data_IF_844796269867
#
_entry.id   IF_844796269867
#
_cell.length_a   1.000
_cell.length_b   1.000
_cell.length_c   1.000
_cell.angle_alpha   90.00
_cell.angle_beta   90.00
_cell.angle_gamma   90.00
#
_symmetry.space_group_name_H-M   'P 1'
#
loop_
_entity.id
_entity.type
_entity.pdbx_description
1 polymer ?
#
# COMPACT_ATOMS: atom_id res chain seq x y z
N UNK A 1 -54.82 82.41 11.87
CA UNK A 1 -55.02 81.25 10.41
C UNK A 1 -53.81 80.92 10.77
N UNK A 2 -53.35 79.43 11.56
CA UNK A 2 -52.00 79.39 10.94
C UNK A 2 -52.00 77.88 10.98
N UNK A 3 -51.42 77.49 9.53
CA UNK A 3 -51.14 76.57 9.08
C UNK A 3 -50.73 74.94 9.49
N UNK A 4 -51.28 74.38 10.03
CA UNK A 4 -50.56 73.31 10.21
C UNK A 4 -50.13 72.09 9.05
N UNK A 5 -48.62 72.42 9.04
CA UNK A 5 -47.86 71.52 7.96
C UNK A 5 -48.40 70.33 8.64
N UNK A 6 -48.69 69.17 8.37
CA UNK A 6 -49.06 68.21 8.79
C UNK A 6 -47.82 67.10 7.76
N UNK A 7 -46.75 66.83 8.90
CA UNK A 7 -45.46 66.24 8.41
C UNK A 7 -46.11 65.13 7.69
N UNK A 8 -46.09 64.89 6.49
CA UNK A 8 -46.50 63.57 6.26
C UNK A 8 -45.22 62.20 6.00
N UNK A 9 -45.08 61.52 7.26
CA UNK A 9 -44.35 59.91 7.55
C UNK A 9 -44.10 59.60 6.26
N UNK A 10 -43.33 59.11 5.97
CA UNK A 10 -42.84 58.50 4.52
C UNK A 10 -42.65 57.43 4.99
N UNK A 11 -43.33 56.79 6.48
CA UNK A 11 -43.06 55.15 6.66
C UNK A 11 -44.81 55.00 7.33
N UNK A 12 -45.12 53.89 6.46
CA UNK A 12 -46.35 53.32 7.27
C UNK A 12 -46.16 52.83 8.28
N UNK A 13 -45.33 51.83 8.38
CA UNK A 13 -44.63 51.21 10.14
C UNK A 13 -43.49 51.02 10.27
N UNK A 14 -42.76 51.02 11.49
CA UNK A 14 -41.66 50.67 11.46
C UNK A 14 -41.39 48.79 11.26
N UNK A 15 -40.33 48.70 10.49
CA UNK A 15 -40.22 47.15 10.87
C UNK A 15 -39.27 46.24 12.08
N UNK A 16 -39.42 45.26 12.13
CA UNK A 16 -38.78 44.40 13.57
C UNK A 16 -37.51 44.79 13.55
N UNK A 17 -37.01 45.09 14.54
CA UNK A 17 -35.50 45.45 14.97
C UNK A 17 -34.79 44.62 14.24
N UNK A 18 -33.57 44.14 14.10
CA UNK A 18 -32.54 43.82 13.51
C UNK A 18 -32.18 41.91 14.63
N UNK A 19 -32.50 42.74 15.83
CA UNK A 19 -31.92 41.96 17.10
C UNK A 19 -33.55 40.51 17.51
N UNK A 20 -34.48 41.47 16.91
CA UNK A 20 -35.46 40.51 17.14
C UNK A 20 -36.11 40.24 15.64
N UNK A 21 -35.57 39.93 14.63
CA UNK A 21 -36.06 39.92 13.15
C UNK A 21 -36.26 38.21 13.14
N UNK A 22 -35.06 37.55 13.45
CA UNK A 22 -34.60 35.77 13.25
C UNK A 22 -36.25 35.75 14.15
N UNK A 23 -36.35 35.48 15.44
CA UNK A 23 -37.46 35.28 16.53
C UNK A 23 -38.80 35.59 15.31
N UNK A 24 -38.98 36.60 15.10
CA UNK A 24 -40.32 37.57 13.94
C UNK A 24 -40.70 36.11 12.95
N UNK A 25 -39.67 36.43 12.04
CA UNK A 25 -39.53 35.57 11.00
C UNK A 25 -39.63 33.60 11.26
N UNK A 26 -39.14 33.43 12.26
CA UNK A 26 -39.05 32.03 12.11
C UNK A 26 -40.33 31.50 12.97
N UNK A 27 -41.17 32.66 14.03
CA UNK A 27 -42.72 32.23 14.92
C UNK A 27 -43.56 32.05 13.25
N UNK A 28 -44.32 31.38 13.65
CA UNK A 28 -45.63 31.07 12.89
C UNK A 28 -46.15 32.75 13.03
N UNK A 29 -46.96 33.04 12.25
CA UNK A 29 -47.67 34.46 12.45
C UNK A 29 -47.19 35.37 13.21
N UNK A 30 -45.20 35.38 13.35
CA UNK A 30 -44.49 36.27 14.03
C UNK A 30 -44.83 37.96 13.12
N UNK A 31 -45.67 38.05 11.83
CA UNK A 31 -45.10 39.33 11.37
C UNK A 31 -46.90 39.77 11.40
N UNK A 32 -47.43 39.11 12.21
CA UNK A 32 -49.04 39.40 12.55
C UNK A 32 -49.50 40.93 13.12
N UNK A 33 -48.79 41.50 13.66
CA UNK A 33 -48.40 42.57 14.86
C UNK A 33 -48.14 43.57 13.51
N UNK A 34 -47.18 43.20 12.82
CA UNK A 34 -47.05 44.30 11.72
C UNK A 34 -48.12 44.40 10.71
N UNK A 35 -48.16 43.28 10.19
CA UNK A 35 -49.38 43.42 9.07
C UNK A 35 -50.72 43.97 9.78
N UNK A 36 -51.27 43.88 10.93
CA UNK A 36 -52.23 44.55 11.61
C UNK A 36 -52.28 46.00 11.79
N UNK A 37 -51.17 46.33 12.49
CA UNK A 37 -50.40 48.02 12.30
C UNK A 37 -50.90 48.69 10.98
N UNK A 38 -50.26 47.89 9.88
CA UNK A 38 -50.17 48.40 8.10
C UNK A 38 -51.49 47.92 7.86
N UNK A 39 -52.95 47.72 8.05
CA UNK A 39 -54.47 47.85 8.02
C UNK A 39 -54.61 48.63 8.93
N UNK A 40 -54.74 49.03 10.05
CA UNK A 40 -55.05 49.71 10.39
C UNK A 40 -54.96 51.27 9.84
N UNK A 41 -54.14 51.42 9.63
CA UNK A 41 -53.55 52.82 8.83
C UNK A 41 -54.09 52.99 7.45
N UNK A 42 -53.64 51.50 6.72
CA UNK A 42 -54.49 51.48 5.38
C UNK A 42 -56.47 51.68 5.95
N UNK A 43 -57.22 51.27 7.08
CA UNK A 43 -58.22 51.55 7.44
C UNK A 43 -58.86 53.11 7.72
N UNK A 44 -57.53 53.42 8.28
CA UNK A 44 -58.13 54.99 8.57
C UNK A 44 -57.73 56.05 7.68
N UNK A 45 -57.20 55.13 6.26
CA UNK A 45 -57.28 56.16 4.96
C UNK A 45 -58.84 56.47 4.31
N UNK A 46 -59.18 57.55 3.79
CA UNK A 46 -60.29 57.68 3.52
C UNK A 46 -59.93 58.27 2.14
N UNK A 47 -60.30 57.28 0.69
CA UNK A 47 -60.07 57.73 -0.54
C UNK A 47 -61.07 58.41 -1.17
N UNK A 48 -60.68 59.57 -2.15
CA UNK A 48 -61.54 60.64 -3.02
C UNK A 48 -61.00 60.23 -4.01
N UNK A 49 -61.82 59.92 -5.10
CA UNK A 49 -61.66 59.65 -6.65
C UNK A 49 -62.11 60.83 -7.47
N UNK A 50 -62.98 62.08 -6.44
CA UNK A 50 -63.36 62.87 -7.81
C UNK A 50 -62.52 64.20 -7.71
N UNK A 51 -61.03 64.18 -6.86
CA UNK A 51 -60.22 65.32 -7.13
C UNK A 51 -58.46 64.59 -7.73
N UNK A 52 -58.10 65.17 -8.17
CA UNK A 52 -56.54 65.12 -8.39
C UNK A 52 -55.81 65.02 -7.36
N UNK A 53 -55.96 65.97 -6.42
CA UNK A 53 -55.07 65.72 -5.02
C UNK A 53 -55.74 64.13 -4.21
N UNK A 54 -56.70 63.92 -4.33
CA UNK A 54 -57.39 62.41 -3.75
C UNK A 54 -57.12 61.20 -4.70
N UNK A 55 -56.77 61.41 -6.04
CA UNK A 55 -56.27 60.42 -6.77
C UNK A 55 -54.57 60.44 -6.39
N UNK A 56 -53.86 61.22 -6.04
CA UNK A 56 -52.82 61.08 -6.00
C UNK A 56 -52.34 60.63 -4.41
N UNK A 57 -53.19 61.40 -3.59
CA UNK A 57 -53.56 60.27 -2.61
C UNK A 57 -53.48 59.27 -2.12
N UNK A 58 -54.41 58.27 -2.95
CA UNK A 58 -54.55 56.96 -3.11
C UNK A 58 -53.27 56.10 -3.95
N UNK A 59 -52.15 57.15 -4.60
CA UNK A 59 -51.26 56.39 -5.50
C UNK A 59 -50.62 56.63 -4.20
N UNK A 60 -50.34 57.68 -3.59
CA UNK A 60 -48.62 57.70 -2.19
C UNK A 60 -49.21 56.76 -1.43
N UNK A 61 -50.53 56.54 -1.00
CA UNK A 61 -50.69 55.15 0.09
C UNK A 61 -50.50 53.68 -0.40
N UNK A 62 -50.76 53.74 -1.55
CA UNK A 62 -50.52 52.56 -3.08
C UNK A 62 -49.11 52.31 -2.32
N UNK A 63 -48.38 53.22 -3.12
CA UNK A 63 -46.68 53.16 -2.89
C UNK A 63 -46.13 52.93 -1.19
N UNK A 64 -46.46 53.39 -0.44
CA UNK A 64 -46.33 53.36 0.88
C UNK A 64 -46.44 51.59 1.43
N UNK A 65 -47.31 50.90 1.24
CA UNK A 65 -47.59 49.68 1.10
C UNK A 65 -46.44 48.64 -0.14
N UNK A 66 -46.42 49.01 -1.14
CA UNK A 66 -45.41 48.39 -1.64
C UNK A 66 -44.08 48.39 -1.23
N UNK A 67 -44.11 49.43 -0.93
CA UNK A 67 -42.35 49.85 0.26
C UNK A 67 -42.11 48.66 1.58
N UNK A 68 -42.88 49.25 1.68
CA UNK A 68 -43.20 48.65 2.84
C UNK A 68 -43.12 46.79 2.76
N UNK A 69 -44.01 46.52 1.73
CA UNK A 69 -43.81 44.98 1.19
C UNK A 69 -42.29 44.37 1.24
N UNK A 70 -41.89 45.22 0.38
CA UNK A 70 -40.32 45.24 -0.07
C UNK A 70 -39.48 45.16 0.73
N UNK A 71 -39.97 46.06 2.07
CA UNK A 71 -38.61 45.83 2.99
C UNK A 71 -38.64 44.80 3.77
N UNK A 72 -40.09 43.87 4.26
CA UNK A 72 -40.73 43.03 4.61
C UNK A 72 -39.80 41.69 4.08
N UNK A 73 -39.95 41.73 2.72
CA UNK A 73 -39.28 40.82 2.21
C UNK A 73 -37.57 40.65 1.90
N UNK A 74 -37.11 42.04 2.05
CA UNK A 74 -35.58 42.46 2.25
C UNK A 74 -35.47 41.69 3.34
N UNK A 75 -35.60 41.99 4.74
CA UNK A 75 -35.37 41.74 5.71
C UNK A 75 -35.51 39.93 6.00
N UNK A 76 -36.28 39.40 5.51
CA UNK A 76 -36.89 37.64 5.93
C UNK A 76 -35.60 37.77 4.62
N UNK A 77 -35.11 38.04 3.80
CA UNK A 77 -34.21 37.39 2.56
C UNK A 77 -32.55 37.42 3.69
N UNK A 78 -32.59 38.48 4.19
CA UNK A 78 -31.30 39.00 5.22
C UNK A 78 -31.01 37.76 6.39
N UNK A 79 -32.34 37.90 7.25
CA UNK A 79 -32.12 36.71 8.02
C UNK A 79 -31.86 35.23 7.42
N UNK A 80 -32.81 34.96 6.86
CA UNK A 80 -32.46 33.40 6.10
C UNK A 80 -31.38 33.64 5.39
N UNK A 81 -30.43 34.26 5.17
CA UNK A 81 -29.16 34.18 4.81
C UNK A 81 -28.13 33.85 5.49
N UNK A 82 -28.31 35.33 6.41
CA UNK A 82 -27.21 35.21 7.83
C UNK A 82 -27.40 33.40 8.90
N UNK A 83 -29.03 33.17 8.66
CA UNK A 83 -28.92 31.86 9.57
C UNK A 83 -28.44 31.01 8.80
N UNK A 84 -28.53 30.67 7.18
CA UNK A 84 -27.89 29.87 6.60
C UNK A 84 -25.82 30.01 6.54
N UNK A 85 -25.18 30.75 6.99
CA UNK A 85 -23.89 30.89 6.94
C UNK A 85 -23.56 30.07 8.42
N UNK A 86 -24.22 30.17 9.20
CA UNK A 86 -23.60 29.56 10.37
C UNK A 86 -23.71 27.82 10.25
N UNK A 87 -24.69 27.31 9.82
CA UNK A 87 -23.85 25.85 9.26
C UNK A 87 -22.87 25.23 8.18
N UNK A 88 -22.95 26.59 7.47
CA UNK A 88 -21.62 26.75 6.65
C UNK A 88 -20.56 26.80 7.69
N UNK A 89 -20.21 27.77 8.29
CA UNK A 89 -19.31 27.95 8.79
C UNK A 89 -19.00 27.00 9.97
N UNK A 90 -19.82 25.86 10.04
CA UNK A 90 -19.69 25.28 11.34
C UNK A 90 -19.11 24.04 10.78
N UNK A 91 -19.45 23.61 9.54
CA UNK A 91 -19.43 22.59 8.64
C UNK A 91 -17.60 22.99 8.38
N UNK A 92 -17.77 23.74 7.74
CA UNK A 92 -16.36 24.51 6.91
C UNK A 92 -15.01 23.96 8.21
N UNK A 93 -16.10 24.54 9.71
CA UNK A 93 -14.73 24.45 10.53
C UNK A 93 -14.17 23.32 11.18
N UNK A 94 -15.68 22.49 11.33
CA UNK A 94 -15.26 20.76 11.21
C UNK A 94 -14.63 19.98 10.36
N UNK A 95 -14.82 20.08 9.28
CA UNK A 95 -14.00 19.70 8.19
C UNK A 95 -12.28 19.91 8.30
N UNK A 96 -12.32 21.13 8.21
CA UNK A 96 -10.73 21.07 8.98
C UNK A 96 -10.02 21.16 10.22
N UNK A 97 -10.89 21.13 11.16
CA UNK A 97 -10.45 20.56 12.61
C UNK A 97 -10.44 18.76 12.42
N UNK A 98 -10.73 18.15 11.67
CA UNK A 98 -10.92 17.04 11.40
C UNK A 98 -9.96 16.94 10.59
N UNK A 99 -9.37 17.37 9.50
CA UNK A 99 -8.41 16.99 8.63
C UNK A 99 -6.94 17.55 9.33
N UNK A 100 -7.08 18.17 10.69
CA UNK A 100 -6.11 18.50 11.15
C UNK A 100 -5.28 17.49 12.16
N UNK A 101 -6.61 17.23 13.13
CA UNK A 101 -6.16 15.93 13.99
C UNK A 101 -5.78 14.55 13.22
N UNK A 102 -6.46 14.27 12.34
CA UNK A 102 -5.60 13.50 11.29
C UNK A 102 -4.56 13.29 11.02
N UNK A 103 -4.06 14.36 10.54
CA UNK A 103 -2.74 14.99 10.29
C UNK A 103 -1.50 14.58 11.27
N UNK A 104 -1.90 15.19 12.42
CA UNK A 104 -1.32 15.29 13.50
C UNK A 104 -1.49 13.82 14.01
N UNK A 105 -2.48 13.08 13.71
CA UNK A 105 -2.53 11.58 14.97
C UNK A 105 -1.46 10.56 14.03
N UNK A 106 -1.64 11.04 12.54
CA UNK A 106 -0.47 10.30 11.44
C UNK A 106 1.35 10.62 11.98
N UNK A 107 1.22 12.37 11.98
CA UNK A 107 2.50 12.70 12.71
C UNK A 107 2.97 12.13 14.07
N UNK A 108 1.92 11.88 14.66
CA UNK A 108 2.23 11.20 16.33
C UNK A 108 2.68 9.94 16.10
N UNK A 109 1.93 9.17 15.26
CA UNK A 109 2.25 7.70 15.01
C UNK A 109 3.11 7.20 14.26
N UNK A 110 3.98 8.09 13.39
CA UNK A 110 4.97 8.24 12.36
C UNK A 110 6.53 7.37 12.59
N UNK A 111 6.86 8.06 13.78
CA UNK A 111 8.30 7.57 14.29
C UNK A 111 7.77 6.02 14.70
N UNK A 112 7.01 5.84 15.52
CA UNK A 112 6.21 4.07 15.96
C UNK A 112 6.53 2.91 14.40
N UNK A 113 5.64 3.86 13.24
CA UNK A 113 5.59 2.88 12.09
C UNK A 113 6.47 2.98 11.63
N UNK A 114 7.87 3.66 11.34
CA UNK A 114 9.14 3.75 11.17
C UNK A 114 9.99 2.61 11.88
N UNK A 115 10.06 2.59 13.31
CA UNK A 115 10.56 1.92 14.15
C UNK A 115 10.00 0.02 13.98
N UNK A 116 8.67 0.36 13.80
CA UNK A 116 8.11 -1.34 13.55
C UNK A 116 8.47 -1.76 12.00
N UNK A 117 8.64 -1.10 10.71
CA UNK A 117 8.95 -1.23 10.04
C UNK A 117 10.69 -1.50 9.77
N UNK A 118 11.36 -1.17 10.51
CA UNK A 118 12.78 -1.24 10.26
C UNK A 118 13.42 -2.43 11.28
N UNK A 119 12.20 -2.40 12.94
CA UNK A 119 12.41 -3.80 13.31
C UNK A 119 11.93 -5.43 12.78
N UNK A 120 10.92 -5.03 11.55
CA UNK A 120 10.22 -6.29 10.66
C UNK A 120 11.37 -6.61 9.92
N UNK A 121 11.69 -5.44 9.29
CA UNK A 121 12.96 -5.74 8.35
C UNK A 121 14.55 -6.50 8.72
N UNK A 122 14.90 -5.73 9.98
CA UNK A 122 15.77 -6.60 10.65
C UNK A 122 15.63 -8.03 10.82
N UNK A 123 14.59 -7.84 11.89
CA UNK A 123 13.97 -10.01 12.37
C UNK A 123 14.11 -10.64 10.83
N UNK A 124 13.54 -10.08 9.75
CA UNK A 124 13.68 -10.75 8.61
C UNK A 124 14.43 -10.97 7.62
N UNK A 125 15.10 -10.25 7.73
CA UNK A 125 17.45 -10.20 7.44
C UNK A 125 17.67 -11.58 8.42
N UNK A 126 17.70 -11.00 9.82
CA UNK A 126 18.35 -12.62 10.47
C UNK A 126 17.45 -13.64 10.00
N UNK A 127 17.11 -14.13 10.34
CA UNK A 127 15.79 -15.31 9.83
C UNK A 127 16.20 -15.54 8.30
N UNK A 128 16.35 -14.95 7.44
CA UNK A 128 16.48 -15.34 5.85
C UNK A 128 18.26 -15.70 6.23
N UNK A 129 19.21 -14.95 7.00
CA UNK A 129 20.29 -15.62 7.47
C UNK A 129 21.00 -16.69 7.79
N UNK A 130 19.88 -17.19 8.85
CA UNK A 130 19.51 -18.22 9.21
C UNK A 130 19.14 -19.38 8.13
N UNK A 131 17.77 -19.06 7.85
CA UNK A 131 17.53 -20.03 7.14
C UNK A 131 18.47 -20.44 5.74
N UNK A 132 19.33 -19.75 5.22
CA UNK A 132 20.26 -19.39 4.42
C UNK A 132 21.19 -20.87 4.67
N UNK A 133 21.41 -20.94 5.95
CA UNK A 133 22.96 -21.54 6.49
C UNK A 133 22.06 -22.71 6.78
N UNK A 134 20.64 -22.72 7.47
CA UNK A 134 19.59 -24.36 7.52
C UNK A 134 19.59 -25.03 6.09
N UNK A 135 19.85 -24.59 4.88
CA UNK A 135 19.62 -24.57 3.31
C UNK A 135 20.63 -25.80 2.73
N UNK A 136 21.69 -24.90 2.99
CA UNK A 136 23.44 -25.96 3.03
C UNK A 136 23.03 -27.11 3.68
N UNK A 137 23.24 -26.98 4.99
CA UNK A 137 22.89 -28.47 5.74
C UNK A 137 21.51 -29.39 4.82
N UNK A 138 20.29 -28.97 4.70
CA UNK A 138 19.55 -29.43 3.96
C UNK A 138 19.74 -30.09 2.62
N UNK A 139 20.27 -29.30 1.78
CA UNK A 139 21.13 -29.52 0.49
C UNK A 139 22.21 -30.26 0.41
N UNK A 140 23.00 -30.64 1.82
CA UNK A 140 24.23 -31.32 1.65
C UNK A 140 24.17 -32.35 1.05
N UNK A 141 23.56 -33.15 0.12
CA UNK A 141 23.98 -34.52 -0.68
C UNK A 141 25.00 -35.17 -1.40
N UNK A 142 25.53 -36.04 -1.41
CA UNK A 142 26.39 -37.11 -2.43
C UNK A 142 26.24 -37.13 -3.99
N UNK A 143 25.16 -36.91 -4.08
CA UNK A 143 24.52 -36.93 -5.72
C UNK A 143 25.08 -35.53 -6.35
N UNK A 144 25.45 -34.51 -5.42
CA UNK A 144 25.91 -33.33 -5.54
C UNK A 144 27.47 -33.24 -6.08
N UNK A 145 27.89 -32.80 -6.82
CA UNK A 145 29.23 -32.96 -7.52
C UNK A 145 30.34 -32.52 -6.62
N UNK A 146 31.77 -32.79 -6.30
CA UNK A 146 32.55 -32.76 -5.30
C UNK A 146 32.98 -31.08 -5.57
N UNK A 147 32.91 -30.64 -6.39
CA UNK A 147 33.43 -29.08 -7.01
C UNK A 147 32.37 -28.40 -6.28
N UNK A 148 31.00 -28.68 -6.70
CA UNK A 148 30.02 -27.63 -6.58
C UNK A 148 29.85 -27.54 -4.75
N UNK A 149 29.73 -28.98 -4.18
CA UNK A 149 29.69 -29.24 -2.62
C UNK A 149 31.35 -28.57 -2.12
N UNK A 150 32.13 -28.51 -2.43
CA UNK A 150 33.12 -27.42 -1.85
C UNK A 150 33.30 -25.70 -2.00
N UNK A 151 32.79 -25.74 -2.86
CA UNK A 151 32.01 -24.56 -2.96
C UNK A 151 31.06 -24.09 -2.00
N UNK A 152 30.56 -24.40 -2.10
CA UNK A 152 29.09 -24.36 -0.83
C UNK A 152 29.98 -24.68 0.40
N UNK A 153 30.40 -25.47 0.99
CA UNK A 153 31.20 -25.09 1.65
C UNK A 153 32.14 -23.54 2.30
N UNK A 154 32.69 -23.68 1.05
CA UNK A 154 33.55 -22.34 1.38
C UNK A 154 32.51 -21.41 1.44
N UNK A 155 31.05 -21.17 0.91
CA UNK A 155 30.22 -20.13 0.82
C UNK A 155 29.98 -20.02 2.53
N UNK A 156 29.49 -21.48 3.20
CA UNK A 156 29.51 -21.33 4.51
C UNK A 156 30.48 -20.90 5.75
N UNK A 157 31.40 -21.52 5.28
CA UNK A 157 33.10 -20.69 6.15
C UNK A 157 33.09 -19.37 5.76
N UNK A 158 32.82 -18.79 4.72
CA UNK A 158 33.11 -17.44 4.43
C UNK A 158 31.67 -16.68 5.34
N UNK A 159 30.78 -17.29 5.48
CA UNK A 159 29.55 -16.15 6.30
C UNK A 159 29.91 -16.21 7.71
N UNK A 160 30.92 -14.87 8.56
CA UNK A 160 30.78 -14.18 9.54
C UNK A 160 29.86 -14.14 10.25
N UNK A 161 29.76 -15.13 11.88
CA UNK A 161 28.32 -14.81 12.56
C UNK A 161 29.22 -14.48 13.80
N UNK A 162 28.94 -13.24 14.12
CA UNK A 162 29.01 -12.17 15.20
C UNK A 162 28.33 -11.26 15.72
N UNK A 163 28.67 -10.45 16.79
CA UNK A 163 27.42 -10.01 17.24
C UNK A 163 26.39 -8.56 16.58
N UNK A 164 26.78 -8.57 15.07
CA UNK A 164 26.11 -8.24 14.05
C UNK A 164 24.46 -8.73 14.18
N UNK A 165 24.59 -10.29 14.56
CA UNK A 165 23.60 -10.93 14.42
C UNK A 165 22.44 -10.87 15.39
N UNK A 166 22.78 -10.25 16.41
CA UNK A 166 22.41 -9.78 17.90
C UNK A 166 21.60 -10.87 18.39
N UNK A 167 20.04 -10.81 18.86
CA UNK A 167 19.73 -12.47 19.61
C UNK A 167 19.59 -13.39 18.99
N UNK A 168 20.30 -13.34 17.62
CA UNK A 168 20.10 -14.60 16.42
C UNK A 168 21.45 -15.03 16.35
N UNK A 169 22.59 -14.48 16.94
CA UNK A 169 24.02 -14.90 16.90
C UNK A 169 23.99 -16.56 16.77
N UNK A 170 23.63 -16.64 18.47
CA UNK A 170 23.52 -18.24 19.06
C UNK A 170 22.80 -19.54 17.80
N UNK A 171 21.93 -19.06 17.20
CA UNK A 171 21.34 -19.59 16.34
C UNK A 171 22.09 -19.73 14.60
N UNK A 172 22.54 -18.72 14.34
CA UNK A 172 23.57 -18.60 13.17
C UNK A 172 24.54 -19.53 13.61
N UNK A 173 25.43 -19.52 14.45
CA UNK A 173 26.58 -20.22 15.01
C UNK A 173 26.16 -21.62 14.77
N UNK A 174 25.11 -22.24 15.46
CA UNK A 174 24.43 -23.66 15.04
C UNK A 174 23.82 -23.98 13.87
N UNK A 175 23.20 -23.09 13.10
CA UNK A 175 23.12 -23.26 11.74
C UNK A 175 24.79 -23.75 10.55
N UNK A 176 24.97 -22.46 10.84
CA UNK A 176 26.64 -22.65 10.92
C UNK A 176 27.05 -23.84 10.82
N UNK A 177 27.18 -24.45 11.97
CA UNK A 177 28.10 -25.45 12.72
C UNK A 177 27.46 -26.97 11.46
N UNK A 178 25.74 -26.84 11.76
CA UNK A 178 25.43 -27.98 10.78
C UNK A 178 25.49 -27.88 9.93
N UNK A 179 25.45 -26.72 8.83
CA UNK A 179 25.62 -26.63 7.52
C UNK A 179 27.21 -27.35 6.99
N UNK A 180 28.26 -26.92 8.11
CA UNK A 180 29.23 -27.18 7.62
C UNK A 180 29.71 -29.01 8.09
N UNK A 181 28.82 -29.40 9.09
CA UNK A 181 29.13 -30.90 9.39
C UNK A 181 28.09 -31.66 7.95
N UNK A 182 26.99 -31.29 7.33
CA UNK A 182 26.37 -31.76 6.87
C UNK A 182 27.10 -31.86 5.10
N UNK A 183 27.64 -30.63 4.79
CA UNK A 183 28.99 -30.46 3.67
C UNK A 183 29.59 -31.02 3.61
N UNK A 184 30.19 -31.44 5.01
CA UNK A 184 31.72 -32.10 5.12
C UNK A 184 31.56 -33.96 4.60
N UNK A 185 30.47 -34.33 5.44
CA UNK A 185 30.14 -35.66 5.61
C UNK A 185 29.47 -35.82 3.96
N UNK A 186 28.86 -34.92 3.36
CA UNK A 186 28.80 -35.55 1.51
C UNK A 186 29.51 -35.34 1.04
N UNK A 187 31.17 -34.75 1.43
CA UNK A 187 32.08 -34.71 0.40
C UNK A 187 32.82 -35.67 0.46
N UNK A 188 32.85 -36.46 1.82
CA UNK A 188 34.02 -37.51 1.96
C UNK A 188 33.13 -38.53 1.08
N UNK A 189 31.56 -38.70 1.36
CA UNK A 189 30.94 -40.13 0.54
C UNK A 189 31.42 -39.66 -1.19
N UNK A 190 30.85 -38.62 -1.42
CA UNK A 190 31.13 -38.31 -2.66
C UNK A 190 32.44 -38.45 -3.17
N UNK A 191 33.61 -38.36 -2.59
CA UNK A 191 34.96 -38.56 -2.97
C UNK A 191 34.97 -40.33 -2.76
N UNK A 192 34.79 -40.85 -1.57
CA UNK A 192 34.90 -42.01 -1.51
C UNK A 192 34.30 -42.88 -3.17
N UNK A 193 33.10 -42.42 -3.12
CA UNK A 193 32.03 -42.80 -4.34
C UNK A 193 33.30 -42.50 -6.17
N UNK A 194 33.30 -41.32 -6.07
CA UNK A 194 34.84 -41.02 -7.24
C UNK A 194 35.73 -42.14 -7.06
N UNK A 195 36.38 -42.54 -5.86
CA UNK A 195 37.38 -42.88 -6.02
C UNK A 195 37.28 -44.53 -6.20
N UNK A 196 36.30 -45.47 -5.83
CA UNK A 196 36.00 -46.38 -5.80
C UNK A 196 35.41 -46.60 -7.59
N UNK A 197 34.61 -45.43 -8.08
CA UNK A 197 34.08 -45.84 -9.51
C UNK A 197 35.55 -45.78 -10.73
N UNK A 198 36.74 -44.61 -10.03
CA UNK A 198 38.02 -44.57 -11.18
C UNK A 198 38.54 -46.20 -10.80
N UNK A 199 39.10 -46.80 -9.94
CA UNK A 199 39.22 -47.99 -9.31
C UNK A 199 38.42 -48.60 -10.36
N UNK A 200 37.12 -48.76 -10.35
CA UNK A 200 37.11 -49.85 -11.02
C UNK A 200 36.63 -49.91 -12.54
N UNK A 201 36.96 -48.61 -12.84
CA UNK A 201 36.97 -48.21 -14.37
C UNK A 201 38.64 -48.49 -14.90
N UNK A 202 39.57 -48.56 -13.76
CA UNK A 202 41.14 -48.73 -13.96
C UNK A 202 40.96 -50.68 -14.45
N UNK A 203 40.46 -50.86 -13.15
CA UNK A 203 39.96 -52.80 -13.16
C UNK A 203 39.58 -52.96 -14.67
N UNK A 204 38.36 -52.39 -15.08
CA UNK A 204 37.62 -52.95 -16.30
C UNK A 204 38.52 -52.95 -17.72
N UNK A 205 39.48 -51.46 -17.52
CA UNK A 205 40.50 -51.20 -18.37
C UNK A 205 41.73 -52.38 -18.45
N UNK A 206 42.11 -52.84 -17.52
CA UNK A 206 42.97 -53.81 -17.25
C UNK A 206 42.44 -55.09 -17.97
N UNK A 207 41.56 -55.35 -17.27
CA UNK A 207 41.00 -56.50 -17.46
C UNK A 207 40.49 -57.16 -19.46
N UNK A 208 39.84 -55.80 -20.10
CA UNK A 208 39.93 -56.12 -21.52
C UNK A 208 41.42 -55.71 -22.11
N UNK A 209 42.21 -54.71 -21.69
CA UNK A 209 43.57 -54.94 -22.06
C UNK A 209 43.47 -56.21 -22.14
N UNK A 210 43.93 -57.52 -21.26
CA UNK A 210 44.37 -58.62 -20.80
C UNK A 210 43.32 -59.69 -21.77
N UNK A 211 42.58 -59.04 -22.32
CA UNK A 211 41.49 -60.16 -23.05
C UNK A 211 42.26 -60.03 -24.37
N UNK A 212 42.18 -59.19 -24.70
CA UNK A 212 42.94 -58.48 -26.56
C UNK A 212 44.18 -58.83 -26.59
N UNK A 213 45.14 -59.09 -25.14
CA UNK A 213 46.27 -59.59 -25.19
C UNK A 213 46.42 -61.00 -25.18
N UNK A 214 45.36 -61.50 -24.45
CA UNK A 214 45.74 -62.98 -24.63
C UNK A 214 44.35 -63.65 -25.84
N UNK A 215 43.82 -62.54 -26.38
CA UNK A 215 43.34 -63.27 -27.87
C UNK A 215 44.55 -63.03 -29.14
N UNK A 216 45.30 -61.81 -28.84
CA UNK A 216 46.04 -61.39 -29.97
C UNK A 216 47.31 -62.59 -29.66
N UNK A 217 47.70 -63.14 -28.50
CA UNK A 217 48.95 -64.35 -28.16
C UNK A 217 48.20 -66.05 -28.60
N UNK A 218 46.89 -66.05 -28.43
CA UNK A 218 45.90 -67.00 -29.21
C UNK A 218 46.22 -67.64 -30.57
N UNK A 219 45.88 -66.29 -31.09
CA UNK A 219 45.30 -65.90 -32.63
C UNK A 219 47.32 -66.10 -33.36
N UNK A 220 48.31 -65.42 -32.74
CA UNK A 220 49.67 -65.31 -32.99
C UNK A 220 50.69 -66.93 -32.78
N UNK A 221 49.50 -67.78 -31.96
CA UNK A 221 50.29 -69.29 -31.29
C UNK A 221 49.47 -70.12 -32.47
N UNK A 222 48.15 -69.85 -32.86
CA UNK A 222 47.30 -70.32 -33.85
C UNK A 222 48.15 -70.18 -35.19
N UNK A 223 48.44 -69.06 -35.61
CA UNK A 223 49.09 -69.07 -36.61
C UNK A 223 50.48 -69.56 -37.13
N UNK A 224 51.29 -69.43 -36.17
CA UNK A 224 52.70 -70.08 -35.97
C UNK A 224 52.30 -71.49 -36.37
N UNK A 225 51.55 -72.25 -35.43
CA UNK A 225 51.08 -73.77 -35.74
C UNK A 225 50.48 -73.94 -36.69
N UNK A 226 50.03 -72.99 -37.60
CA UNK A 226 49.58 -73.50 -39.04
C UNK A 226 50.72 -72.96 -40.10
N UNK A 227 51.41 -72.02 -39.96
CA UNK A 227 52.49 -71.94 -41.03
C UNK A 227 53.51 -73.19 -40.44
N UNK A 228 53.80 -73.98 -39.43
CA UNK A 228 54.70 -75.46 -39.13
C UNK A 228 53.93 -76.22 -40.24
N UNK A 229 52.61 -76.89 -40.24
CA UNK A 229 51.90 -77.41 -40.37
C UNK A 229 52.14 -77.34 -41.62
N UNK A 230 51.81 -76.15 -42.71
CA UNK A 230 52.47 -76.04 -44.25
C UNK A 230 53.54 -76.06 -44.51
N UNK A 231 54.66 -75.96 -44.00
CA UNK A 231 55.76 -76.18 -44.17
C UNK A 231 56.29 -77.57 -44.01
N UNK A 232 55.43 -78.38 -43.25
CA UNK A 232 56.05 -79.92 -43.51
C UNK A 232 55.18 -80.65 -44.01
N UNK A 233 53.75 -80.07 -45.32
CA UNK A 233 53.15 -80.89 -46.01
C UNK A 233 53.69 -79.92 -47.30
N UNK A 234 54.49 -79.04 -47.81
CA UNK A 234 55.45 -78.65 -48.84
C UNK A 234 56.48 -79.36 -48.64
N UNK A 235 57.62 -80.08 -47.93
CA UNK A 235 58.31 -80.65 -48.13
C UNK A 235 58.08 -82.30 -48.21
N UNK A 236 56.78 -82.48 -48.36
CA UNK A 236 56.42 -83.79 -48.10
C UNK A 236 55.90 -84.17 -50.12
N UNK A 237 55.75 -83.18 -50.71
CA UNK A 237 55.09 -82.89 -51.87
C UNK A 237 56.49 -82.50 -53.39
N UNK A 238 57.72 -82.68 -52.84
CA UNK A 238 58.81 -83.01 -53.87
C UNK A 238 59.70 -83.68 -53.47
N UNK A 239 59.36 -84.61 -54.13
CA UNK A 239 59.84 -86.43 -53.89
C UNK A 239 58.75 -87.20 -54.97
#
# INVERSE_FOLDING_TARGET
>A
MSEVIEQESTELVALPPKETALSVYSTSGGLDPYLERIKAEIDAFVPDTSTAKGRSAIASMAFKVAKIKTAIEALGKTVSAELKEIPKKVDAERKRTREKLELWQADVRKPLTEWEQAEEERQARHNQNVMRLNQYAANASQEIESLTLLEMLGAVEATVVDDSWEEFESEGHRAKEKAIASLRAAIDKRQQYEAEQAELAKLRADAEARRIQDEKDRIAREAAEAATKAAGSESAGRT
#
